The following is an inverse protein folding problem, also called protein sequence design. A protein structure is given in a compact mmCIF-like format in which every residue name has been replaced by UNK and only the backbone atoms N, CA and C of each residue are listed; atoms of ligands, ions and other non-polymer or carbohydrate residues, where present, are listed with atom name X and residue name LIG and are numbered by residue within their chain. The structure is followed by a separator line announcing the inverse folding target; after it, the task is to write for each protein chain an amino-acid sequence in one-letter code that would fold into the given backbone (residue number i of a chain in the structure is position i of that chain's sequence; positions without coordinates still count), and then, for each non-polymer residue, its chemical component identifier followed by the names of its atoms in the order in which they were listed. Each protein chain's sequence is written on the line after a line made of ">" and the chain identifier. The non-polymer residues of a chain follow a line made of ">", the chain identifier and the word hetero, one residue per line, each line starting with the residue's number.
data_IF_351443855017
#
_entry.id   IF_351443855017
#
_cell.length_a   1.000
_cell.length_b   1.000
_cell.length_c   1.000
_cell.angle_alpha   90.00
_cell.angle_beta   90.00
_cell.angle_gamma   90.00
#
_symmetry.space_group_name_H-M   'P 1'
#
loop_
_entity.id
_entity.type
_entity.pdbx_description
1 polymer ?
#
# COMPACT_ATOMS: atom_id res chain seq x y z
N UNK A 1 5.44 -36.48 -8.00
CA UNK A 1 5.26 -34.64 -8.46
C UNK A 1 4.55 -34.16 -7.71
N UNK A 2 5.35 -33.18 -6.86
CA UNK A 2 4.61 -32.43 -5.66
C UNK A 2 3.80 -31.15 -6.06
N UNK A 3 2.94 -31.33 -6.21
CA UNK A 3 1.61 -29.71 -6.29
C UNK A 3 1.96 -28.79 -5.47
N UNK A 4 2.73 -27.71 -5.58
CA UNK A 4 2.74 -26.73 -4.65
C UNK A 4 1.56 -25.26 -4.74
N UNK A 5 0.47 -26.04 -4.06
CA UNK A 5 -0.48 -25.46 -3.97
C UNK A 5 -0.66 -23.97 -4.18
N UNK A 6 -1.57 -23.63 -5.31
CA UNK A 6 -1.33 -21.89 -4.94
C UNK A 6 -2.13 -20.83 -3.80
N UNK A 7 -2.35 -22.36 -2.82
CA UNK A 7 -3.25 -21.59 -1.32
C UNK A 7 -1.69 -20.83 -0.91
N UNK A 8 -0.51 -21.51 -0.97
CA UNK A 8 0.55 -21.01 -0.57
C UNK A 8 0.86 -19.17 -0.76
N UNK A 9 0.94 -19.13 -2.30
CA UNK A 9 1.35 -17.34 -2.34
C UNK A 9 -0.08 -16.25 -1.96
N UNK A 10 -1.37 -16.82 -1.66
CA UNK A 10 -2.36 -16.25 -1.23
C UNK A 10 -2.02 -16.28 0.30
N UNK A 11 -1.77 -16.61 0.98
CA UNK A 11 -1.47 -16.45 2.51
C UNK A 11 0.06 -15.61 2.85
N UNK A 12 0.83 -15.82 1.74
CA UNK A 12 2.15 -15.16 1.82
C UNK A 12 1.77 -13.73 1.34
N UNK A 13 0.89 -13.33 0.26
CA UNK A 13 0.51 -11.85 0.00
C UNK A 13 -0.28 -11.32 0.85
N UNK A 14 -1.21 -12.00 2.07
CA UNK A 14 -1.92 -11.67 3.27
C UNK A 14 -0.97 -11.03 4.03
N UNK A 15 0.17 -12.03 4.60
CA UNK A 15 0.57 -11.84 5.18
C UNK A 15 1.74 -10.48 5.10
N UNK A 16 2.14 -10.40 3.72
CA UNK A 16 3.20 -9.56 3.64
C UNK A 16 1.95 -7.95 3.83
N UNK A 17 1.47 -7.77 3.44
CA UNK A 17 0.11 -6.71 3.34
C UNK A 17 0.11 -6.46 4.76
N UNK A 18 0.12 -7.68 5.95
CA UNK A 18 -0.53 -7.18 7.31
C UNK A 18 0.59 -6.84 7.77
N UNK A 19 1.94 -7.20 7.25
CA UNK A 19 2.85 -6.62 7.99
C UNK A 19 3.09 -5.14 7.79
N UNK A 20 3.06 -4.83 6.74
CA UNK A 20 3.35 -3.13 6.12
C UNK A 20 2.51 -2.92 6.76
N UNK A 21 0.85 -2.92 7.00
CA UNK A 21 -0.35 -2.32 7.63
C UNK A 21 0.03 -1.96 9.58
N UNK A 22 0.83 -3.18 10.03
CA UNK A 22 1.26 -3.22 10.95
C UNK A 22 2.15 -2.38 11.28
N UNK A 23 2.99 -2.45 10.81
CA UNK A 23 4.32 -1.19 11.02
C UNK A 23 4.08 0.62 10.50
N UNK A 24 2.80 0.40 9.61
CA UNK A 24 2.62 1.52 9.60
C UNK A 24 1.84 2.54 10.66
N UNK A 25 0.84 1.29 11.38
CA UNK A 25 -0.08 1.86 12.10
C UNK A 25 1.36 2.12 13.83
N UNK A 26 2.18 1.13 13.83
CA UNK A 26 3.30 0.72 14.89
C UNK A 26 4.21 2.81 14.85
N UNK A 27 4.10 3.09 13.84
CA UNK A 27 5.06 4.05 13.42
C UNK A 27 3.86 5.68 13.54
N UNK A 28 2.76 5.51 12.97
CA UNK A 28 1.64 6.56 13.22
C UNK A 28 1.15 6.68 14.87
N UNK A 29 1.79 5.77 15.65
CA UNK A 29 1.35 5.71 17.08
C UNK A 29 2.55 5.91 17.74
N UNK A 30 4.04 6.21 17.17
CA UNK A 30 5.35 6.45 17.88
C UNK A 30 4.91 7.83 18.23
N UNK A 31 4.14 8.90 18.61
CA UNK A 31 4.19 9.99 18.57
C UNK A 31 4.04 10.33 20.58
N UNK A 32 4.95 9.79 20.94
CA UNK A 32 5.13 10.63 22.56
C UNK A 32 6.19 10.93 22.83
N UNK A 33 6.83 12.02 23.04
CA UNK A 33 7.58 12.90 23.94
C UNK A 33 6.99 13.89 24.48
N UNK A 34 7.27 13.91 26.08
CA UNK A 34 6.57 15.28 26.97
C UNK A 34 7.01 16.33 26.33
N UNK A 35 5.99 17.46 26.57
CA UNK A 35 5.94 18.97 26.55
C UNK A 35 6.56 19.77 27.46
N UNK A 36 7.88 20.35 27.30
CA UNK A 36 8.06 21.55 27.66
C UNK A 36 7.07 22.41 27.30
N UNK A 37 6.65 23.93 27.55
CA UNK A 37 6.35 25.18 26.88
C UNK A 37 6.14 24.66 25.00
N UNK A 38 5.35 24.07 24.34
CA UNK A 38 5.04 23.50 23.29
C UNK A 38 4.90 25.10 22.89
N UNK A 39 5.05 25.27 21.52
CA UNK A 39 4.53 26.02 20.31
C UNK A 39 3.24 25.18 20.13
N UNK A 40 1.93 25.69 19.80
CA UNK A 40 0.78 25.35 19.36
C UNK A 40 0.81 24.37 18.39
N UNK A 41 0.40 23.33 19.07
CA UNK A 41 0.18 22.30 17.86
C UNK A 41 -0.05 22.71 16.46
N UNK A 42 1.00 22.48 15.75
CA UNK A 42 0.70 21.85 14.23
C UNK A 42 0.36 20.79 13.74
N UNK A 43 -1.28 20.51 13.94
CA UNK A 43 -2.01 19.81 13.43
C UNK A 43 -1.26 19.29 11.68
N UNK A 44 0.01 18.72 11.48
CA UNK A 44 0.54 18.68 9.92
C UNK A 44 -0.36 17.53 9.53
N UNK A 45 -1.48 18.02 8.86
CA UNK A 45 -2.20 17.16 7.93
C UNK A 45 -1.88 16.96 6.63
N UNK A 46 -0.78 17.54 6.29
CA UNK A 46 0.06 17.78 5.08
C UNK A 46 0.31 16.07 4.95
N UNK A 47 0.89 15.30 6.10
CA UNK A 47 1.51 14.24 6.40
C UNK A 47 1.00 12.71 5.77
N UNK A 48 -0.83 13.51 6.33
CA UNK A 48 -1.59 12.25 5.88
C UNK A 48 -2.30 12.68 4.42
N UNK A 49 -1.85 13.68 3.51
CA UNK A 49 -2.45 14.41 2.32
C UNK A 49 -1.11 13.52 1.70
N UNK A 50 0.49 13.38 2.16
CA UNK A 50 1.16 13.08 1.75
C UNK A 50 0.91 11.17 1.31
N UNK A 51 0.88 11.24 2.38
CA UNK A 51 0.29 9.53 2.33
C UNK A 51 -1.02 9.14 1.61
N UNK A 52 -2.01 9.46 1.66
CA UNK A 52 -2.92 9.23 0.68
C UNK A 52 -2.14 9.97 -1.11
N UNK A 53 -1.50 10.61 -1.21
CA UNK A 53 -1.24 11.02 -2.41
C UNK A 53 -0.10 9.74 -3.04
N UNK A 54 0.70 9.26 -2.05
CA UNK A 54 1.46 8.36 -2.55
C UNK A 54 0.96 6.93 -2.70
N UNK A 55 0.01 6.85 -1.99
CA UNK A 55 -1.01 5.03 -1.94
C UNK A 55 -1.83 5.39 -3.09
N UNK A 56 -2.10 6.56 -3.93
CA UNK A 56 -3.33 7.21 -5.14
C UNK A 56 -1.95 6.70 -6.41
N UNK A 57 -0.76 7.48 -6.12
CA UNK A 57 0.21 6.82 -7.18
C UNK A 57 1.06 5.68 -7.26
N UNK A 58 0.89 5.02 -6.18
CA UNK A 58 0.69 3.44 -6.03
C UNK A 58 -0.25 3.00 -7.21
N UNK A 59 -1.72 3.36 -6.56
CA UNK A 59 -3.23 2.45 -7.26
C UNK A 59 -2.90 3.17 -9.00
N UNK A 60 -2.30 4.28 -9.27
CA UNK A 60 -2.31 4.21 -10.49
C UNK A 60 -1.59 4.01 -11.30
N UNK A 61 0.06 3.76 -10.73
CA UNK A 61 0.92 2.63 -11.20
C UNK A 61 0.35 1.16 -11.56
N UNK A 62 -0.01 0.74 -10.53
CA UNK A 62 -0.57 -0.44 -10.27
C UNK A 62 -2.08 -0.93 -11.61
N UNK A 63 -2.37 0.35 -11.71
CA UNK A 63 -3.55 0.23 -12.86
C UNK A 63 -2.93 0.49 -14.34
N UNK A 64 -2.07 1.19 -14.35
CA UNK A 64 -1.07 0.91 -15.76
C UNK A 64 -1.15 -0.10 -16.00
N UNK A 65 0.05 -0.19 -15.01
CA UNK A 65 0.13 -1.72 -14.92
C UNK A 65 -0.21 -2.81 -15.56
N UNK A 66 -1.32 -2.98 -15.43
CA UNK A 66 -2.43 -4.27 -15.23
C UNK A 66 -3.35 -3.60 -16.66
N UNK A 67 -3.76 -2.59 -16.67
CA UNK A 67 -4.38 -2.10 -18.26
C UNK A 67 -3.58 -2.80 -19.42
N UNK A 68 -2.08 -2.50 -19.44
CA UNK A 68 -1.12 -2.86 -20.27
C UNK A 68 -1.49 -4.49 -21.06
N UNK A 69 -1.46 -5.34 -19.97
CA UNK A 69 -1.62 -6.43 -20.57
C UNK A 69 -2.82 -6.48 -20.82
N UNK A 70 -3.73 -6.30 -20.04
CA UNK A 70 -5.34 -6.49 -20.16
C UNK A 70 -5.88 -6.09 -21.74
N UNK A 71 -5.24 -4.57 -22.26
CA UNK A 71 -5.71 -4.04 -23.45
C UNK A 71 -5.15 -4.90 -24.80
N UNK A 72 -3.88 -5.57 -24.54
CA UNK A 72 -3.20 -6.52 -25.06
C UNK A 72 -4.17 -7.82 -25.50
N UNK A 73 -4.03 -8.25 -24.33
CA UNK A 73 -4.98 -9.82 -24.18
C UNK A 73 -6.51 -9.38 -24.95
N UNK A 74 -7.53 -8.53 -24.57
CA UNK A 74 -8.14 -8.20 -25.47
C UNK A 74 -8.31 -8.35 -26.80
N UNK A 75 -7.45 -7.79 -27.27
CA UNK A 75 -7.12 -7.43 -28.82
C UNK A 75 -6.50 -8.72 -29.27
N UNK A 76 -5.83 -9.73 -28.82
CA UNK A 76 -5.40 -11.25 -29.01
C UNK A 76 -6.73 -12.00 -28.72
N UNK A 77 -7.88 -11.78 -27.88
CA UNK A 77 -8.51 -12.58 -27.92
C UNK A 77 -9.69 -12.14 -29.29
N UNK A 78 -10.28 -11.10 -29.49
CA UNK A 78 -10.89 -11.13 -30.61
C UNK A 78 -10.60 -10.97 -32.37
N UNK A 79 -9.03 -11.38 -32.51
CA UNK A 79 -8.74 -12.25 -33.67
C UNK A 79 -8.08 -13.64 -33.41
#
# INVERSE_FOLDING_TARGET
>A
MAGFSSSSSRGALVGVLAFFFALAFAIAHAESSSPGPAPAPTSDGTSIDQGIAYVLMLVALVLTYLIHPLDESSSSFFF
#
